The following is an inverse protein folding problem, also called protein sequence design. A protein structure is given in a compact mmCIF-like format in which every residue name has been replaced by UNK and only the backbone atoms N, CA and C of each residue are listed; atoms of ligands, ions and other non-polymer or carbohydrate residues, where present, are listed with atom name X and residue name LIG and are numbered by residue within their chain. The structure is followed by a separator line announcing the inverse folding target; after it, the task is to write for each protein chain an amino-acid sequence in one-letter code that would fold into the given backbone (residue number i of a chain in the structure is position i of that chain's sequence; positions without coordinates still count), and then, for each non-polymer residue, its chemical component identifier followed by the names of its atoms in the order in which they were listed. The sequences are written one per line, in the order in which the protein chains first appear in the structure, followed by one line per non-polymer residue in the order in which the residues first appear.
data_IF_540091608111
#
_entry.id   IF_540091608111
#
_cell.length_a   1.000
_cell.length_b   1.000
_cell.length_c   1.000
_cell.angle_alpha   90.00
_cell.angle_beta   90.00
_cell.angle_gamma   90.00
#
_symmetry.space_group_name_H-M   'P 1'
#
loop_
_entity.id
_entity.type
_entity.pdbx_description
1 polymer ?
#
# COMPACT_ATOMS: atom_id res chain seq x y z
N UNK A 1 -10.76 -37.85 -32.69
CA UNK A 1 -9.81 -37.41 -32.04
C UNK A 1 -10.73 -36.13 -31.54
N UNK A 2 -10.77 -35.56 -30.21
CA UNK A 2 -11.21 -34.79 -29.47
C UNK A 2 -9.98 -33.52 -29.59
N UNK A 3 -10.17 -31.98 -29.72
CA UNK A 3 -9.44 -31.18 -29.50
C UNK A 3 -10.40 -29.76 -29.97
N UNK A 4 -11.06 -29.45 -28.93
CA UNK A 4 -10.77 -28.77 -27.52
C UNK A 4 -11.32 -26.99 -28.41
N UNK A 5 -12.40 -26.69 -28.42
CA UNK A 5 -12.71 -25.41 -28.68
C UNK A 5 -11.94 -23.84 -28.10
N UNK A 6 -11.92 -23.46 -28.97
CA UNK A 6 -11.49 -21.66 -28.64
C UNK A 6 -12.72 -20.89 -27.82
N UNK A 7 -12.59 -21.28 -26.15
CA UNK A 7 -12.88 -20.09 -25.88
C UNK A 7 -12.71 -18.41 -26.25
N UNK A 8 -13.31 -17.99 -26.89
CA UNK A 8 -13.66 -16.66 -26.46
C UNK A 8 -12.93 -15.89 -25.43
N UNK A 9 -12.45 -15.04 -25.83
CA UNK A 9 -12.14 -13.86 -24.78
C UNK A 9 -13.19 -13.19 -24.44
N UNK A 10 -13.96 -12.71 -23.73
CA UNK A 10 -14.72 -11.49 -23.69
C UNK A 10 -14.60 -10.41 -23.17
N UNK A 11 -14.52 -9.72 -24.54
CA UNK A 11 -14.48 -8.22 -24.84
C UNK A 11 -14.56 -7.26 -23.50
N UNK A 12 -13.54 -6.28 -23.83
CA UNK A 12 -13.18 -5.10 -23.12
C UNK A 12 -14.41 -4.53 -23.73
N UNK A 13 -15.43 -3.81 -22.84
CA UNK A 13 -16.16 -2.46 -22.62
C UNK A 13 -15.50 -1.63 -21.85
N UNK A 14 -15.51 -0.24 -22.62
CA UNK A 14 -14.63 1.10 -22.23
C UNK A 14 -15.72 1.50 -21.68
N UNK A 15 -15.22 1.84 -20.59
CA UNK A 15 -16.08 2.55 -19.49
C UNK A 15 -16.88 4.10 -20.26
N UNK A 16 -17.68 4.49 -20.71
CA UNK A 16 -18.32 5.78 -21.50
C UNK A 16 -18.69 6.36 -20.14
N UNK A 17 -18.36 7.79 -20.19
CA UNK A 17 -18.73 8.69 -19.18
C UNK A 17 -19.76 8.80 -18.49
N UNK A 18 -20.92 8.15 -19.23
CA UNK A 18 -22.43 8.39 -18.84
C UNK A 18 -22.64 7.10 -17.41
N UNK A 19 -21.53 6.03 -17.42
CA UNK A 19 -21.56 4.80 -16.62
C UNK A 19 -20.78 5.08 -14.96
N UNK A 20 -19.75 6.28 -15.60
CA UNK A 20 -18.99 6.67 -14.05
C UNK A 20 -19.34 7.28 -13.39
N UNK A 21 -20.38 8.31 -13.57
CA UNK A 21 -21.63 9.21 -12.79
C UNK A 21 -22.95 8.06 -12.34
N UNK A 22 -23.08 7.46 -12.60
CA UNK A 22 -23.64 6.24 -12.31
C UNK A 22 -23.77 5.88 -11.27
N UNK A 23 -22.37 5.21 -11.44
CA UNK A 23 -21.45 4.23 -10.41
C UNK A 23 -20.75 5.02 -9.01
N UNK A 24 -20.55 6.53 -9.62
CA UNK A 24 -20.16 7.65 -8.70
C UNK A 24 -21.14 7.46 -7.63
N UNK A 25 -22.83 7.49 -8.09
CA UNK A 25 -23.99 7.73 -7.49
C UNK A 25 -24.15 7.34 -6.82
N UNK A 26 -23.77 5.65 -6.85
CA UNK A 26 -24.19 4.10 -6.28
C UNK A 26 -22.85 4.09 -4.93
N UNK A 27 -21.84 5.06 -5.19
CA UNK A 27 -20.83 4.76 -4.27
C UNK A 27 -20.74 5.37 -3.33
N UNK A 28 -21.61 6.51 -3.19
CA UNK A 28 -22.22 7.80 -2.34
C UNK A 28 -22.07 6.85 -0.90
N UNK A 29 -21.05 6.28 0.12
CA UNK A 29 -21.04 5.92 1.05
C UNK A 29 -21.99 6.87 2.40
N UNK A 30 -22.65 5.62 2.95
CA UNK A 30 -23.11 6.46 3.96
C UNK A 30 -22.87 7.03 4.93
N UNK A 31 -23.15 8.31 5.92
CA UNK A 31 -22.68 8.61 7.54
C UNK A 31 -21.88 7.36 8.02
N UNK A 32 -22.70 6.23 7.94
CA UNK A 32 -22.10 5.10 8.81
C UNK A 32 -21.07 4.42 8.10
N UNK A 33 -20.64 4.43 6.82
CA UNK A 33 -19.59 3.43 6.06
C UNK A 33 -18.21 4.45 6.50
N UNK A 34 -18.73 6.00 5.96
CA UNK A 34 -17.46 6.84 6.24
C UNK A 34 -16.71 6.59 7.58
N UNK A 35 -18.23 6.66 8.97
CA UNK A 35 -17.56 6.53 10.02
C UNK A 35 -16.83 5.23 9.92
N UNK A 36 -17.02 4.38 9.96
CA UNK A 36 -16.16 2.98 9.90
C UNK A 36 -14.67 2.96 8.98
N UNK A 37 -14.61 3.52 7.96
CA UNK A 37 -13.68 3.48 7.27
C UNK A 37 -12.79 4.55 7.75
N UNK A 38 -13.44 5.78 8.61
CA UNK A 38 -12.15 6.51 9.25
C UNK A 38 -11.75 6.23 10.49
N UNK A 39 -12.58 5.45 11.78
CA UNK A 39 -11.98 5.14 12.28
C UNK A 39 -10.87 3.66 11.97
N UNK A 40 -11.36 2.59 10.99
CA UNK A 40 -10.30 2.17 10.56
C UNK A 40 -8.74 2.60 9.69
N UNK A 41 -8.89 3.78 9.22
CA UNK A 41 -7.64 4.49 8.98
C UNK A 41 -6.87 5.19 9.99
N UNK A 42 -7.99 5.60 10.87
CA UNK A 42 -6.87 6.22 12.16
C UNK A 42 -6.26 5.11 13.29
N UNK A 43 -7.16 3.73 13.25
CA UNK A 43 -6.39 3.24 13.91
C UNK A 43 -5.30 2.37 12.81
N UNK A 44 -5.34 2.20 11.54
CA UNK A 44 -4.53 1.46 11.01
C UNK A 44 -3.24 2.83 10.99
N UNK A 45 -3.58 4.62 10.97
CA UNK A 45 -2.50 5.39 11.35
C UNK A 45 -1.63 4.98 12.62
N UNK A 46 -2.06 5.25 13.73
CA UNK A 46 -2.08 4.72 15.03
C UNK A 46 -0.98 2.89 14.89
N UNK A 47 -1.33 2.48 14.19
CA UNK A 47 -0.14 0.92 14.08
C UNK A 47 0.80 1.04 13.73
N UNK A 48 0.33 2.25 12.15
CA UNK A 48 1.77 1.68 11.14
C UNK A 48 2.87 3.20 12.00
N UNK A 49 2.13 3.91 12.61
CA UNK A 49 3.32 5.12 13.63
C UNK A 49 3.85 4.34 14.51
N UNK A 50 3.44 3.59 15.45
CA UNK A 50 4.10 2.39 16.30
C UNK A 50 5.14 1.94 15.61
N UNK A 51 4.75 1.13 14.20
CA UNK A 51 6.20 0.47 13.73
C UNK A 51 7.49 1.28 13.15
N UNK A 52 6.92 2.24 12.91
CA UNK A 52 7.57 3.52 12.55
C UNK A 52 8.95 3.68 13.62
N UNK A 53 8.06 4.13 14.69
CA UNK A 53 8.99 4.24 15.95
C UNK A 53 10.06 3.46 15.93
N UNK A 54 9.45 2.50 16.54
CA UNK A 54 10.14 0.90 16.72
C UNK A 54 11.19 0.60 15.62
N UNK A 55 11.10 0.65 14.55
CA UNK A 55 12.08 0.58 13.28
C UNK A 55 13.16 2.40 13.50
N UNK A 56 12.99 3.01 13.57
CA UNK A 56 13.83 4.19 13.58
C UNK A 56 14.61 4.02 15.24
N UNK A 57 14.15 3.63 16.16
CA UNK A 57 14.57 3.60 17.48
C UNK A 57 15.58 2.17 17.09
N UNK A 58 15.26 0.99 16.48
CA UNK A 58 16.18 0.07 16.17
C UNK A 58 17.35 0.72 15.18
N UNK A 59 17.03 1.37 14.11
CA UNK A 59 17.73 1.83 12.99
C UNK A 59 19.02 2.81 14.14
N UNK A 60 18.91 3.75 14.93
CA UNK A 60 19.70 4.51 15.45
C UNK A 60 19.78 4.00 16.77
N UNK A 61 19.35 2.90 16.73
CA UNK A 61 20.43 2.61 18.82
C UNK A 61 21.62 2.09 18.17
N UNK A 62 22.45 2.74 18.55
CA UNK A 62 23.98 2.01 18.48
C UNK A 62 24.43 1.10 19.79
N UNK A 63 23.11 0.55 20.06
CA UNK A 63 23.31 -0.52 21.46
C UNK A 63 22.85 -1.81 20.86
N UNK A 64 23.95 -2.75 21.14
CA UNK A 64 23.28 -3.95 21.16
C UNK A 64 23.01 -4.54 23.04
N UNK A 65 22.71 -5.63 22.24
CA UNK A 65 21.54 -6.68 23.82
C UNK A 65 22.15 -6.30 24.65
N UNK A 66 23.68 -6.27 25.32
CA UNK A 66 24.30 -5.75 26.39
C UNK A 66 24.71 -4.12 26.65
N UNK A 67 23.81 -3.67 25.99
CA UNK A 67 23.63 -2.04 26.29
C UNK A 67 25.28 -1.41 26.04
N UNK A 68 25.91 -2.22 25.37
CA UNK A 68 27.41 -1.74 25.00
C UNK A 68 27.11 -0.61 23.46
N UNK A 69 27.73 0.34 23.58
CA UNK A 69 28.14 1.18 22.17
C UNK A 69 28.55 0.65 21.34
N UNK A 70 28.06 0.43 20.35
CA UNK A 70 28.79 -0.24 18.87
C UNK A 70 29.71 0.30 18.03
N UNK A 71 30.53 0.99 19.48
CA UNK A 71 31.75 1.78 18.83
C UNK A 71 33.20 0.98 18.41
N UNK A 72 33.35 0.56 17.24
CA UNK A 72 33.66 -0.69 16.75
C UNK A 72 33.57 -2.02 16.75
N UNK A 73 32.37 -2.76 16.00
CA UNK A 73 32.64 -3.82 15.35
C UNK A 73 33.98 -4.27 15.87
N UNK A 74 34.55 -5.62 16.69
CA UNK A 74 36.02 -6.16 16.44
C UNK A 74 36.59 -6.96 15.22
N UNK A 75 35.64 -7.29 14.59
CA UNK A 75 35.95 -8.36 13.56
C UNK A 75 35.04 -7.89 12.11
N UNK A 76 35.56 -7.96 11.57
CA UNK A 76 35.14 -7.62 9.88
C UNK A 76 33.77 -8.36 9.23
N UNK A 77 33.39 -9.27 10.22
CA UNK A 77 32.15 -9.91 9.46
C UNK A 77 30.95 -9.70 10.64
N UNK A 78 31.40 -9.01 11.37
CA UNK A 78 29.96 -8.51 12.01
C UNK A 78 29.87 -7.13 11.59
N UNK A 79 30.65 -6.58 11.57
CA UNK A 79 30.68 -4.81 10.48
C UNK A 79 29.74 -5.23 9.57
N UNK A 80 29.92 -6.19 8.53
CA UNK A 80 28.55 -6.58 7.64
C UNK A 80 27.30 -6.99 7.99
N UNK A 81 27.21 -7.70 8.97
CA UNK A 81 25.85 -8.25 9.36
C UNK A 81 24.53 -6.56 10.11
N UNK A 82 25.99 -6.24 10.74
CA UNK A 82 25.43 -5.00 11.46
C UNK A 82 24.74 -3.94 10.52
N UNK A 83 25.69 -3.42 9.16
CA UNK A 83 25.58 -2.73 7.81
C UNK A 83 24.09 -3.02 7.11
N UNK A 84 24.13 -4.73 7.39
CA UNK A 84 22.76 -5.61 6.71
C UNK A 84 21.79 -5.06 7.55
N UNK A 85 21.41 -5.47 8.57
CA UNK A 85 20.44 -5.22 9.70
C UNK A 85 20.31 -3.15 9.41
N UNK A 86 21.13 -2.59 9.33
CA UNK A 86 20.54 -1.19 9.04
C UNK A 86 20.21 -0.75 8.18
N UNK A 87 20.40 -1.20 7.26
CA UNK A 87 19.98 -1.24 5.67
C UNK A 87 18.35 -1.88 5.85
N UNK A 88 17.89 -3.05 6.33
CA UNK A 88 16.45 -3.51 6.17
C UNK A 88 16.09 -2.72 7.53
N UNK A 89 16.42 -2.36 8.24
CA UNK A 89 15.25 -1.62 9.44
C UNK A 89 15.36 -0.19 8.48
N UNK A 90 16.24 0.36 7.63
CA UNK A 90 15.83 1.73 7.09
C UNK A 90 14.79 1.80 5.94
N UNK A 91 14.85 0.38 5.82
CA UNK A 91 14.30 -0.25 4.20
C UNK A 91 12.53 -0.12 4.82
N UNK A 92 12.43 -0.63 5.95
CA UNK A 92 11.16 -0.92 6.73
C UNK A 92 10.74 0.38 7.45
N UNK A 93 11.36 1.20 7.54
CA UNK A 93 11.03 2.65 7.70
C UNK A 93 10.48 3.20 6.62
N UNK A 94 11.33 3.38 5.86
CA UNK A 94 10.50 4.11 4.47
C UNK A 94 9.55 3.65 3.89
N UNK A 95 9.24 2.18 3.95
CA UNK A 95 7.98 1.41 3.15
C UNK A 95 7.04 2.00 4.77
N UNK A 96 7.09 2.29 5.63
CA UNK A 96 6.05 2.90 6.61
C UNK A 96 5.76 4.35 6.52
N UNK A 97 6.74 5.08 6.40
CA UNK A 97 6.06 6.43 5.96
C UNK A 97 5.90 6.59 5.09
N UNK A 98 6.02 5.69 3.81
CA UNK A 98 5.13 5.88 2.78
C UNK A 98 3.71 5.45 2.54
N UNK A 99 3.69 4.73 3.64
CA UNK A 99 2.27 4.14 4.18
C UNK A 99 1.10 5.28 4.80
N UNK A 100 2.53 5.74 6.12
CA UNK A 100 1.84 6.91 6.65
C UNK A 100 1.05 7.97 5.68
N UNK A 101 1.96 8.43 4.86
CA UNK A 101 1.16 8.80 3.92
C UNK A 101 -0.21 9.24 3.03
N UNK A 102 -0.22 7.36 2.65
CA UNK A 102 -1.37 6.72 1.75
C UNK A 102 -2.56 7.23 2.50
N UNK A 103 -1.84 6.88 4.23
CA UNK A 103 -3.15 6.63 4.96
C UNK A 103 -3.62 8.24 5.73
N UNK A 104 -3.14 9.81 5.19
CA UNK A 104 -3.18 10.86 5.90
C UNK A 104 -3.91 11.70 4.14
N UNK A 105 -3.51 10.72 3.04
CA UNK A 105 -4.27 11.01 1.49
C UNK A 105 -5.69 9.89 1.58
N UNK A 106 -5.99 8.75 2.26
CA UNK A 106 -7.02 8.69 2.33
C UNK A 106 -8.05 9.02 3.14
N UNK A 107 -7.30 9.76 4.59
CA UNK A 107 -8.17 10.54 5.21
C UNK A 107 -8.87 11.99 4.48
N UNK A 108 -7.89 12.19 4.05
CA UNK A 108 -8.40 13.43 2.88
C UNK A 108 -9.39 13.15 1.92
N UNK A 109 -9.02 12.27 0.98
CA UNK A 109 -10.63 12.11 0.15
C UNK A 109 -11.37 11.12 0.99
N UNK A 110 -11.40 10.92 2.48
CA UNK A 110 -12.61 10.92 2.57
C UNK A 110 -13.39 12.23 3.07
N UNK A 111 -12.86 12.91 3.63
CA UNK A 111 -13.51 14.12 3.38
C UNK A 111 -13.56 14.92 2.54
N UNK A 112 -13.08 14.35 1.16
CA UNK A 112 -13.53 15.48 -0.19
C UNK A 112 -14.58 14.45 -0.87
N UNK A 113 -15.28 13.26 -0.16
CA UNK A 113 -16.18 11.91 -0.63
C UNK A 113 -15.49 11.75 -1.91
N UNK A 114 -14.44 11.41 -2.20
CA UNK A 114 -13.49 11.17 -3.76
C UNK A 114 -12.91 9.37 -2.81
N UNK A 115 -13.37 9.06 -1.54
CA UNK A 115 -12.92 7.76 -1.05
C UNK A 115 -13.94 7.07 -1.55
N UNK A 116 -12.56 5.96 -1.65
CA UNK A 116 -13.13 4.37 -2.65
C UNK A 116 -12.89 4.31 -3.71
N UNK A 117 -12.64 5.36 -4.37
CA UNK A 117 -12.43 5.92 -6.07
C UNK A 117 -10.84 5.17 -6.67
N UNK A 118 -11.02 4.71 -7.54
CA UNK A 118 -9.37 4.36 -8.20
C UNK A 118 -8.98 5.43 -8.91
N UNK A 119 -7.79 5.81 -8.41
CA UNK A 119 -7.20 7.36 -9.07
C UNK A 119 -6.75 7.13 -10.48
N UNK A 120 -6.88 5.91 -10.87
CA UNK A 120 -6.01 5.53 -12.27
C UNK A 120 -7.48 5.32 -13.31
N UNK A 121 -7.82 4.78 -12.74
CA UNK A 121 -9.46 4.42 -13.76
C UNK A 121 -10.66 5.06 -13.32
N UNK A 122 -11.32 5.64 -12.46
CA UNK A 122 -11.84 6.44 -11.93
C UNK A 122 -13.26 5.39 -11.45
N UNK A 123 -12.89 4.03 -11.42
CA UNK A 123 -13.87 2.95 -10.98
C UNK A 123 -14.11 2.68 -9.26
N UNK A 124 -15.03 2.17 -8.99
CA UNK A 124 -15.38 2.03 -7.46
C UNK A 124 -14.05 0.71 -6.95
N UNK A 125 -13.03 1.26 -6.26
CA UNK A 125 -12.58 0.03 -4.90
C UNK A 125 -13.89 -0.49 -4.46
N UNK A 126 -13.21 -2.20 -4.70
CA UNK A 126 -14.45 -3.78 -4.06
C UNK A 126 -14.20 -2.76 -2.44
N UNK A 127 -15.54 -2.85 -1.65
CA UNK A 127 -15.27 -2.73 -0.17
C UNK A 127 -14.76 -3.63 0.52
N UNK A 128 -14.24 -5.13 0.21
CA UNK A 128 -13.25 -6.11 1.00
C UNK A 128 -12.44 -5.54 0.42
N UNK A 129 -11.34 -5.24 -0.15
CA UNK A 129 -10.01 -4.29 -0.38
C UNK A 129 -9.81 -3.12 0.56
N UNK A 130 -10.43 -2.03 0.44
CA UNK A 130 -10.52 -1.18 1.20
C UNK A 130 -10.58 -1.56 3.15
N UNK A 131 -11.12 -2.91 3.31
CA UNK A 131 -11.56 -3.50 4.37
C UNK A 131 -10.11 -3.88 4.69
N UNK A 132 -9.25 -4.84 3.89
CA UNK A 132 -8.27 -5.19 3.91
C UNK A 132 -6.99 -4.09 4.00
N UNK A 133 -7.03 -2.98 3.11
CA UNK A 133 -5.77 -2.34 3.02
C UNK A 133 -6.58 -0.85 2.70
N UNK A 134 -6.84 -0.13 3.91
CA UNK A 134 -7.77 1.11 3.86
C UNK A 134 -7.52 2.21 3.14
N UNK A 135 -5.93 2.56 3.02
CA UNK A 135 -5.27 3.28 1.95
C UNK A 135 -5.15 2.90 0.88
N UNK A 136 -5.83 1.95 0.33
CA UNK A 136 -5.57 2.25 -1.27
C UNK A 136 -5.87 2.86 -2.07
N UNK A 137 -5.20 3.19 -2.94
CA UNK A 137 -5.57 4.32 -3.86
C UNK A 137 -6.13 3.95 -5.57
N UNK A 138 -5.90 2.57 -5.30
CA UNK A 138 -5.94 1.95 -6.51
C UNK A 138 -6.92 0.48 -6.76
N UNK A 139 -8.03 0.45 -7.86
CA UNK A 139 -8.56 -0.96 -7.47
C UNK A 139 -7.35 -2.13 -8.13
N UNK A 140 -8.18 -3.38 -8.24
CA UNK A 140 -6.87 -4.44 -8.10
C UNK A 140 -6.35 -4.86 -9.37
N UNK A 141 -7.33 -4.63 -10.70
CA UNK A 141 -6.81 -4.94 -12.00
C UNK A 141 -5.88 -3.19 -12.26
N UNK A 142 -5.79 -2.24 -11.79
CA UNK A 142 -4.54 -1.18 -12.22
C UNK A 142 -3.86 -1.04 -10.76
N UNK A 143 -3.90 -1.74 -9.85
CA UNK A 143 -2.73 -2.58 -9.38
C UNK A 143 -1.87 -3.47 -9.75
N UNK A 144 -2.64 -4.50 -10.51
CA UNK A 144 -1.83 -5.51 -10.87
C UNK A 144 -1.21 -5.44 -11.88
N UNK A 145 -1.79 -4.32 -12.94
CA UNK A 145 -1.58 -3.32 -14.40
C UNK A 145 0.06 -2.89 -14.22
N UNK A 146 0.20 -2.05 -12.47
CA UNK A 146 1.66 -1.29 -12.34
C UNK A 146 2.39 -2.19 -12.10
N UNK A 147 2.63 -3.60 -11.53
CA UNK A 147 3.39 -4.70 -10.71
C UNK A 147 3.29 -5.22 -11.84
N UNK A 148 3.24 -5.61 -13.12
CA UNK A 148 3.22 -5.62 -14.46
C UNK A 148 4.18 -4.89 -14.90
N UNK A 149 3.48 -3.37 -15.30
CA UNK A 149 4.46 -2.78 -15.88
C UNK A 149 5.97 -2.51 -15.25
N UNK A 150 6.09 -2.29 -14.06
CA UNK A 150 7.86 -2.50 -13.08
C UNK A 150 8.55 -3.64 -13.09
N UNK A 151 7.75 -4.99 -13.49
CA UNK A 151 8.69 -6.30 -13.52
C UNK A 151 9.17 -6.01 -14.99
N UNK A 152 8.20 -5.73 -15.73
CA UNK A 152 8.56 -5.93 -17.10
C UNK A 152 9.16 -4.68 -17.71
N UNK A 153 9.84 -3.37 -17.09
CA UNK A 153 10.52 -2.70 -16.72
C UNK A 153 12.39 -2.75 -16.28
N UNK A 154 11.83 -3.82 -15.25
CA UNK A 154 13.26 -4.06 -14.95
C UNK A 154 13.96 -5.31 -15.36
N UNK A 155 13.00 -6.30 -15.87
CA UNK A 155 13.89 -7.48 -17.07
C UNK A 155 14.06 -6.95 -18.24
N UNK A 156 13.79 -5.93 -18.63
CA UNK A 156 14.04 -5.32 -20.37
C UNK A 156 15.51 -4.51 -20.32
N UNK A 157 16.14 -4.52 -18.75
CA UNK A 157 17.60 -3.84 -18.42
C UNK A 157 18.69 -4.83 -18.15
#
# INVERSE_FOLDING_TARGET
MKKTAEASVPAKKSITRVRKDEILKKLRLSKADKKFFYDLLVHARSAFGAQVQYHSDDALSRKDAAGERVGMATHMADLGTDNYRRDFELGLLSDGVDVLEMIDEALQRLEDSEYGICLDCGMPIPRKRLEAKPYAKYCTACKSKREAMDETYYHRR
#
